data_IF_364325397834
#
_entry.id   IF_364325397834
#
_cell.length_a   1.000
_cell.length_b   1.000
_cell.length_c   1.000
_cell.angle_alpha   90.00
_cell.angle_beta   90.00
_cell.angle_gamma   90.00
#
_symmetry.space_group_name_H-M   'P 1'
#
loop_
_entity.id
_entity.type
_entity.pdbx_description
1 polymer ?
#
# COMPACT_ATOMS: atom_id res chain seq x y z
N UNK A 1 -37.17 27.40 -15.11
CA UNK A 1 -36.53 26.15 -14.49
C UNK A 1 -35.42 26.27 -13.60
N UNK A 2 -36.03 25.64 -12.18
CA UNK A 2 -34.93 25.23 -11.31
C UNK A 2 -34.10 23.61 -11.82
N UNK A 3 -33.00 23.93 -11.69
CA UNK A 3 -31.73 23.17 -12.11
C UNK A 3 -32.32 21.85 -10.70
N UNK A 4 -31.92 20.56 -10.92
CA UNK A 4 -31.89 19.46 -10.15
C UNK A 4 -31.80 19.74 -8.21
N UNK A 5 -32.18 20.08 -7.73
CA UNK A 5 -31.45 20.23 -6.21
C UNK A 5 -30.76 18.92 -5.63
N UNK A 6 -29.36 19.71 -5.40
CA UNK A 6 -28.29 18.53 -5.14
C UNK A 6 -28.76 17.73 -3.96
N UNK A 7 -29.70 16.24 -3.55
CA UNK A 7 -29.58 15.95 -2.60
C UNK A 7 -28.06 15.75 -2.04
N UNK A 8 -28.35 16.17 -0.66
CA UNK A 8 -27.53 16.28 0.44
C UNK A 8 -27.67 15.01 0.94
N UNK A 9 -26.63 14.02 1.00
CA UNK A 9 -26.75 12.70 1.70
C UNK A 9 -26.06 13.47 3.06
N UNK A 10 -26.67 13.09 4.57
CA UNK A 10 -26.15 13.36 5.55
C UNK A 10 -25.05 12.44 5.90
N UNK A 11 -23.50 12.65 5.76
CA UNK A 11 -22.88 11.20 6.26
C UNK A 11 -22.84 11.08 7.55
N UNK A 12 -22.77 9.58 8.34
CA UNK A 12 -22.92 9.07 9.32
C UNK A 12 -21.63 9.76 10.32
N UNK A 13 -21.94 10.09 11.56
CA UNK A 13 -20.86 10.70 12.79
C UNK A 13 -20.06 9.88 12.29
N UNK A 14 -19.97 8.71 12.34
CA UNK A 14 -18.83 7.84 12.20
C UNK A 14 -17.99 7.69 11.11
N UNK A 15 -18.75 8.51 9.62
CA UNK A 15 -17.84 8.93 8.77
C UNK A 15 -17.15 9.89 8.52
N UNK A 16 -17.47 10.93 9.52
CA UNK A 16 -16.86 11.99 9.95
C UNK A 16 -15.82 12.18 10.90
N UNK A 17 -16.11 11.07 12.16
CA UNK A 17 -14.72 10.87 12.65
C UNK A 17 -14.09 9.97 11.81
N UNK A 18 -14.25 8.77 10.99
CA UNK A 18 -12.66 8.58 9.95
C UNK A 18 -11.88 9.86 9.57
N UNK A 19 -13.07 10.74 8.96
CA UNK A 19 -11.74 11.85 8.08
C UNK A 19 -11.23 12.57 8.86
N UNK A 20 -11.81 13.33 10.36
CA UNK A 20 -11.00 13.54 11.18
C UNK A 20 -10.10 12.93 11.27
N UNK A 21 -9.60 11.93 11.67
CA UNK A 21 -8.55 10.66 11.98
C UNK A 21 -7.43 10.88 10.53
N UNK A 22 -8.29 10.38 9.53
CA UNK A 22 -7.41 10.69 8.20
C UNK A 22 -6.56 11.93 7.95
N UNK A 23 -7.61 13.12 8.47
CA UNK A 23 -6.99 14.51 8.08
C UNK A 23 -5.53 14.22 9.58
N UNK A 24 -5.64 13.90 10.34
CA UNK A 24 -4.95 13.87 11.66
C UNK A 24 -3.31 13.13 11.22
N UNK A 25 -3.69 11.88 10.64
CA UNK A 25 -2.99 11.25 10.17
C UNK A 25 -2.08 11.37 8.93
N UNK A 26 -2.88 12.18 8.17
CA UNK A 26 -2.09 12.02 6.83
C UNK A 26 -2.17 13.07 6.58
N UNK A 27 -2.44 14.39 6.64
CA UNK A 27 -2.72 15.55 6.07
C UNK A 27 -2.36 16.47 6.87
N UNK A 28 -1.38 16.66 7.83
CA UNK A 28 -0.37 17.01 8.77
C UNK A 28 0.69 18.19 7.68
N UNK A 29 0.28 19.72 8.14
CA UNK A 29 0.88 20.49 7.86
C UNK A 29 2.40 20.35 7.81
N UNK A 30 3.10 20.69 6.61
CA UNK A 30 4.82 20.13 6.78
C UNK A 30 5.23 21.43 7.80
N UNK A 31 5.69 20.63 9.25
CA UNK A 31 6.89 21.18 9.72
C UNK A 31 7.67 21.56 9.39
N UNK A 32 8.72 22.82 8.77
CA UNK A 32 9.96 22.94 8.30
C UNK A 32 11.10 21.33 9.06
N UNK A 33 11.23 20.42 8.16
CA UNK A 33 12.28 19.39 8.34
C UNK A 33 14.06 20.74 8.35
N UNK A 34 14.31 20.99 8.94
CA UNK A 34 15.48 21.42 8.62
C UNK A 34 16.24 20.18 8.41
N UNK A 35 16.93 20.19 7.38
CA UNK A 35 18.12 19.63 7.19
C UNK A 35 17.88 17.93 6.51
N UNK A 36 17.48 17.67 5.60
CA UNK A 36 17.83 16.14 4.88
C UNK A 36 19.22 16.70 3.86
N UNK A 37 20.11 15.81 4.35
CA UNK A 37 21.39 15.94 3.71
C UNK A 37 20.51 15.09 2.77
N UNK A 38 20.61 15.64 1.25
CA UNK A 38 20.46 14.38 0.34
C UNK A 38 21.88 13.80 0.22
N UNK A 39 21.66 11.79 -0.17
CA UNK A 39 22.85 11.36 -0.17
C UNK A 39 23.38 11.97 -1.59
N UNK A 40 24.32 12.26 -2.08
CA UNK A 40 25.25 12.37 -2.98
C UNK A 40 25.17 10.97 -3.98
N UNK A 41 24.43 11.08 -5.17
CA UNK A 41 24.37 10.11 -6.38
C UNK A 41 25.54 9.48 -6.77
N UNK A 42 25.89 8.30 -6.00
CA UNK A 42 27.28 7.46 -6.65
C UNK A 42 26.34 6.65 -7.53
N UNK A 43 26.55 6.65 -8.55
CA UNK A 43 26.37 5.54 -9.60
C UNK A 43 25.49 4.20 -9.28
N UNK A 44 24.21 4.33 -9.76
CA UNK A 44 23.00 3.27 -9.51
C UNK A 44 21.78 3.23 -8.38
N UNK A 45 20.04 4.02 -9.50
CA UNK A 45 19.38 4.25 -9.14
C UNK A 45 19.09 3.11 -7.83
N UNK A 46 18.85 3.63 -6.40
CA UNK A 46 18.80 3.13 -5.49
C UNK A 46 17.52 2.44 -5.71
N UNK A 47 17.84 1.07 -5.66
CA UNK A 47 16.64 -0.19 -5.41
C UNK A 47 15.41 0.61 -4.34
N UNK A 48 14.32 0.21 -5.20
CA UNK A 48 12.70 0.16 -4.03
C UNK A 48 12.18 -0.43 -4.50
N UNK A 49 11.01 -0.91 -3.15
CA UNK A 49 9.99 -1.45 -3.76
C UNK A 49 8.85 -1.14 -3.67
N UNK A 50 8.11 -0.88 -4.47
CA UNK A 50 7.00 -0.37 -4.47
C UNK A 50 5.60 -0.90 -4.15
N UNK A 51 5.61 -2.34 -4.19
CA UNK A 51 4.49 -3.13 -3.72
C UNK A 51 5.21 -4.31 -3.42
N UNK A 52 4.59 -4.72 -2.29
CA UNK A 52 3.93 -4.33 -1.54
C UNK A 52 4.79 -3.19 -0.41
N UNK A 53 4.05 -2.28 -0.23
CA UNK A 53 4.57 -1.53 1.03
C UNK A 53 4.60 -2.09 1.85
N UNK A 54 5.94 -1.04 3.07
CA UNK A 54 6.27 -2.40 4.13
C UNK A 54 5.38 -2.08 5.15
N UNK A 55 4.74 -2.87 5.89
CA UNK A 55 3.73 -3.16 7.00
C UNK A 55 2.27 -3.06 6.02
N UNK A 56 2.31 -3.50 4.97
CA UNK A 56 1.04 -3.55 4.38
C UNK A 56 -0.19 -4.44 4.59
N UNK A 57 -1.06 -4.29 4.15
CA UNK A 57 -2.28 -5.29 4.44
C UNK A 57 -2.89 -5.40 2.88
N UNK A 58 -2.51 -6.97 2.61
CA UNK A 58 -3.24 -7.28 1.19
C UNK A 58 -4.17 -7.97 1.62
N UNK A 59 -5.29 -7.90 0.34
CA UNK A 59 -6.91 -7.57 0.42
C UNK A 59 -6.47 -9.35 -0.50
N UNK A 60 -5.57 -9.61 -0.81
CA UNK A 60 -5.42 -10.59 -1.69
C UNK A 60 -4.35 -11.90 -0.95
N UNK A 61 -4.78 -13.04 -1.70
CA UNK A 61 -3.87 -14.20 -1.16
C UNK A 61 -2.73 -13.94 -2.55
N UNK A 62 -2.22 -13.32 -3.46
CA UNK A 62 -1.42 -13.33 -4.74
C UNK A 62 -0.50 -12.49 -4.34
N UNK A 63 0.32 -12.08 -3.34
CA UNK A 63 1.23 -11.06 -3.38
C UNK A 63 2.00 -11.00 -4.94
N UNK A 64 1.87 -9.65 -5.52
CA UNK A 64 3.20 -9.13 -6.56
C UNK A 64 3.79 -8.26 -5.54
N UNK A 65 5.37 -8.80 -6.00
CA UNK A 65 6.12 -7.37 -5.87
C UNK A 65 6.58 -6.91 -7.00
N UNK A 66 6.54 -5.74 -6.95
CA UNK A 66 7.00 -4.51 -7.72
C UNK A 66 8.22 -3.90 -7.47
N UNK A 67 9.33 -3.74 -8.03
CA UNK A 67 10.57 -3.07 -8.02
C UNK A 67 10.53 -1.64 -9.16
N UNK A 68 11.35 -0.95 -8.62
CA UNK A 68 11.49 0.24 -9.47
C UNK A 68 13.48 0.75 -9.02
N UNK A 69 13.87 1.18 -10.21
CA UNK A 69 15.45 1.28 -9.77
C UNK A 69 16.55 0.28 -10.39
N UNK A 70 17.85 0.10 -9.66
CA UNK A 70 18.68 -0.65 -10.31
C UNK A 70 17.85 -2.21 -9.31
N UNK A 71 17.76 -3.49 -10.66
CA UNK A 71 17.92 -4.39 -9.92
C UNK A 71 18.89 -4.62 -9.68
N UNK A 72 19.43 -5.80 -8.37
CA UNK A 72 20.60 -6.38 -8.43
C UNK A 72 20.67 -7.62 -9.11
N UNK A 73 22.02 -7.74 -9.58
CA UNK A 73 22.37 -8.40 -10.70
C UNK A 73 22.29 -9.64 -9.28
N UNK A 74 21.65 -10.89 -9.94
CA UNK A 74 21.73 -11.91 -9.48
C UNK A 74 20.97 -12.14 -8.09
N UNK A 75 20.07 -11.15 -7.95
CA UNK A 75 19.37 -11.00 -6.61
C UNK A 75 18.05 -12.14 -6.33
N UNK A 76 17.95 -12.06 -5.04
CA UNK A 76 16.61 -13.37 -4.57
C UNK A 76 15.75 -12.58 -3.69
N UNK A 77 14.42 -12.86 -3.84
CA UNK A 77 13.55 -12.33 -2.71
C UNK A 77 13.10 -13.51 -2.13
N UNK A 78 13.52 -13.31 -1.21
CA UNK A 78 13.19 -14.07 0.05
C UNK A 78 12.03 -13.69 0.82
N UNK A 79 10.79 -14.60 1.26
CA UNK A 79 9.62 -14.32 2.22
C UNK A 79 10.42 -15.93 3.18
N UNK A 80 9.39 -14.52 4.49
CA UNK A 80 10.05 -15.64 5.63
C UNK A 80 8.19 -15.22 6.56
N UNK A 81 8.23 -16.32 7.31
CA UNK A 81 6.87 -16.70 7.57
C UNK A 81 7.06 -15.59 9.41
N UNK A 82 5.53 -15.95 10.33
CA UNK A 82 5.86 -15.29 11.47
C UNK A 82 6.69 -15.52 12.49
N UNK A 83 7.35 -17.17 11.95
CA UNK A 83 8.32 -17.71 12.95
C UNK A 83 9.62 -17.89 12.40
N UNK A 84 9.79 -16.42 11.96
CA UNK A 84 11.30 -16.08 10.91
C UNK A 84 11.49 -17.61 10.11
N UNK A 85 10.55 -18.60 10.16
CA UNK A 85 11.10 -19.71 8.64
C UNK A 85 11.40 -19.19 7.64
N UNK A 86 11.86 -19.57 6.53
CA UNK A 86 11.72 -19.14 5.31
C UNK A 86 11.13 -20.29 4.82
N UNK A 87 9.70 -19.64 3.89
CA UNK A 87 8.57 -19.93 3.27
C UNK A 87 8.58 -20.01 1.83
N UNK A 88 9.55 -18.71 1.60
CA UNK A 88 10.00 -19.06 -0.15
C UNK A 88 10.92 -18.15 -0.51
N UNK A 89 11.83 -18.63 -1.64
CA UNK A 89 12.98 -17.84 -2.32
C UNK A 89 12.59 -17.60 -3.52
N UNK A 90 12.82 -16.49 -4.44
CA UNK A 90 12.46 -16.74 -5.87
C UNK A 90 13.53 -15.33 -6.20
N UNK A 91 14.00 -15.60 -7.83
CA UNK A 91 15.15 -15.07 -8.19
C UNK A 91 14.19 -13.54 -8.55
N UNK A 92 14.60 -11.99 -8.61
CA UNK A 92 14.44 -11.24 -9.52
C UNK A 92 15.21 -10.99 -10.67
N UNK A 93 14.33 -11.42 -11.42
CA UNK A 93 14.31 -11.52 -13.33
C UNK A 93 14.43 -9.98 -13.90
N UNK A 94 13.18 -9.22 -12.70
CA UNK A 94 12.56 -8.21 -13.67
C UNK A 94 11.69 -7.64 -12.56
N UNK A 95 11.22 -6.31 -13.02
CA UNK A 95 10.61 -5.89 -11.89
C UNK A 95 9.69 -6.01 -11.11
N UNK A 96 9.27 -7.16 -12.18
CA UNK A 96 7.97 -7.95 -11.40
C UNK A 96 8.13 -8.91 -10.83
N UNK A 97 7.71 -9.32 -9.44
CA UNK A 97 8.38 -11.15 -9.15
C UNK A 97 6.72 -11.32 -8.70
N UNK A 98 5.92 -12.47 -9.30
CA UNK A 98 4.96 -13.00 -8.84
C UNK A 98 5.14 -14.25 -8.59
N UNK A 99 4.43 -14.89 -7.39
CA UNK A 99 4.69 -16.06 -6.75
C UNK A 99 3.75 -16.98 -7.49
N UNK A 100 4.50 -18.25 -7.79
CA UNK A 100 3.38 -19.68 -8.75
C UNK A 100 2.42 -20.10 -7.28
N UNK A 101 1.41 -20.84 -7.94
CA UNK A 101 0.25 -21.04 -6.85
C UNK A 101 1.15 -22.15 -6.13
N UNK A 102 1.95 -22.89 -6.20
CA UNK A 102 2.61 -23.84 -5.51
C UNK A 102 2.70 -23.07 -4.05
N UNK A 103 3.36 -21.65 -3.89
CA UNK A 103 3.42 -21.13 -2.75
C UNK A 103 2.20 -20.45 -1.92
N UNK A 104 1.45 -21.39 -1.57
CA UNK A 104 0.05 -21.56 -0.98
C UNK A 104 -0.03 -20.50 -0.04
N UNK A 105 0.00 -19.16 -0.16
CA UNK A 105 -0.44 -18.49 0.60
C UNK A 105 -1.85 -18.38 1.38
N UNK A 106 -2.23 -18.23 2.73
CA UNK A 106 -3.24 -18.05 3.29
C UNK A 106 -4.25 -16.66 4.09
N UNK A 107 -5.22 -17.02 4.26
CA UNK A 107 -5.90 -16.08 4.79
C UNK A 107 -5.20 -15.67 6.28
N UNK A 108 -5.16 -14.29 6.46
CA UNK A 108 -4.63 -13.90 8.04
C UNK A 108 -2.90 -14.19 8.28
N UNK A 109 -2.21 -14.63 7.36
CA UNK A 109 -0.81 -14.85 7.10
C UNK A 109 0.15 -13.23 7.11
N UNK A 110 1.37 -13.67 8.45
CA UNK A 110 2.03 -12.55 8.03
C UNK A 110 3.51 -12.94 7.81
N UNK A 111 4.28 -12.07 6.48
CA UNK A 111 5.08 -12.59 6.19
C UNK A 111 6.43 -11.21 6.95
N UNK A 112 7.63 -11.76 6.70
CA UNK A 112 8.62 -10.50 6.46
C UNK A 112 9.65 -11.09 4.88
N UNK A 113 9.90 -9.98 4.32
CA UNK A 113 10.89 -10.03 3.19
C UNK A 113 12.11 -9.77 3.01
N UNK A 114 12.96 -10.30 2.38
CA UNK A 114 13.92 -9.27 2.18
C UNK A 114 14.75 -9.64 0.38
N UNK A 115 15.17 -8.23 0.26
CA UNK A 115 15.90 -9.00 -1.13
C UNK A 115 17.29 -8.85 -0.58
N UNK A 116 17.93 -10.48 -1.13
CA UNK A 116 19.25 -10.34 -1.09
C UNK A 116 19.89 -10.58 -2.39
N UNK A 117 21.45 -10.14 -2.43
CA UNK A 117 22.19 -10.21 -3.23
C UNK A 117 22.89 -11.95 -3.37
N UNK A 118 23.28 -12.70 -4.88
CA UNK A 118 23.92 -13.99 -4.19
C UNK A 118 25.20 -13.88 -3.74
N UNK A 119 26.07 -12.61 -3.72
CA UNK A 119 27.18 -12.49 -2.97
C UNK A 119 27.44 -11.96 -1.74
N UNK A 120 26.09 -12.13 -0.96
CA UNK A 120 25.95 -11.95 0.33
C UNK A 120 25.18 -10.45 0.20
N UNK A 121 24.55 -9.95 1.55
CA UNK A 121 24.15 -9.25 1.72
C UNK A 121 22.70 -8.69 1.34
N UNK A 122 22.09 -7.98 2.76
CA UNK A 122 20.93 -7.38 2.74
C UNK A 122 20.55 -5.92 1.42
N UNK A 123 19.90 -6.11 1.04
CA UNK A 123 19.69 -4.97 0.15
C UNK A 123 18.85 -4.25 0.81
N UNK A 124 17.51 -5.09 0.74
CA UNK A 124 16.39 -4.20 1.41
C UNK A 124 15.41 -5.04 2.19
N UNK A 125 14.64 -4.80 2.91
CA UNK A 125 13.71 -5.50 3.73
C UNK A 125 12.42 -4.95 3.95
N UNK A 126 11.12 -5.96 4.61
CA UNK A 126 10.18 -5.07 5.22
C UNK A 126 9.03 -6.79 5.14
N UNK A 127 7.91 -5.90 5.79
CA UNK A 127 6.84 -6.90 6.03
C UNK A 127 5.26 -6.62 5.19
N UNK A 128 4.70 -7.97 5.44
CA UNK A 128 3.38 -7.46 4.97
C UNK A 128 2.54 -8.19 5.67
N UNK A 129 1.05 -8.31 5.66
CA UNK A 129 -0.06 -9.24 6.49
C UNK A 129 -0.90 -9.31 4.84
N UNK A 130 -1.29 -10.52 5.22
CA UNK A 130 -2.61 -11.29 4.32
C UNK A 130 -3.70 -11.18 5.15
N UNK A 131 -4.53 -10.52 4.81
CA UNK A 131 -5.75 -10.23 5.64
C UNK A 131 -6.72 -11.62 6.15
N UNK A 132 -7.24 -11.60 7.09
CA UNK A 132 -8.36 -12.60 7.05
C UNK A 132 -9.41 -12.14 5.69
N UNK A 133 -10.05 -13.46 5.28
CA UNK A 133 -11.07 -13.51 4.58
C UNK A 133 -12.13 -12.54 4.52
N UNK A 134 -12.38 -12.80 6.03
CA UNK A 134 -13.55 -11.86 6.05
C UNK A 134 -13.49 -10.15 6.10
N UNK A 135 -12.03 -9.82 6.98
CA UNK A 135 -11.40 -8.60 6.53
C UNK A 135 -11.47 -8.48 5.30
N UNK A 136 -10.83 -8.77 4.37
CA UNK A 136 -10.80 -8.62 2.74
C UNK A 136 -12.46 -8.18 2.22
N UNK A 137 -13.39 -9.09 2.71
CA UNK A 137 -14.12 -9.25 2.05
C UNK A 137 -14.76 -7.88 2.47
N UNK A 138 -15.17 -7.49 4.06
CA UNK A 138 -15.39 -6.49 4.30
C UNK A 138 -14.83 -4.91 4.20
N UNK A 139 -13.62 -5.15 3.92
CA UNK A 139 -13.16 -3.85 3.08
C UNK A 139 -13.69 -3.99 1.65
N UNK A 140 -13.40 -5.41 0.87
CA UNK A 140 -13.60 -4.48 -0.68
C UNK A 140 -15.19 -5.00 -0.43
N UNK A 141 -15.92 -5.18 0.30
CA UNK A 141 -17.36 -4.49 0.13
C UNK A 141 -17.73 -3.30 0.91
N UNK A 142 -17.07 -2.69 1.35
CA UNK A 142 -17.21 -1.54 1.89
C UNK A 142 -17.52 -0.10 1.84
N UNK A 143 -18.62 -0.16 0.96
CA UNK A 143 -18.91 0.97 0.00
C UNK A 143 -20.09 1.88 1.65
N UNK A 144 -20.01 3.18 1.44
CA UNK A 144 -21.01 3.91 1.86
C UNK A 144 -22.75 3.44 1.42
N UNK A 145 -23.17 2.82 2.31
CA UNK A 145 -24.34 2.74 1.75
C UNK A 145 -25.56 3.78 1.57
N UNK A 146 -26.35 3.57 0.43
CA UNK A 146 -27.12 4.95 0.09
C UNK A 146 -26.59 6.10 -1.22
N UNK A 147 -24.84 5.90 -0.99
CA UNK A 147 -24.29 6.37 -2.33
C UNK A 147 -24.00 5.86 -3.62
N UNK A 148 -24.09 6.22 -4.51
CA UNK A 148 -23.56 5.60 -5.60
C UNK A 148 -22.36 5.22 -5.57
N UNK A 149 -21.82 3.81 -5.78
CA UNK A 149 -20.80 3.51 -5.68
C UNK A 149 -19.19 5.05 -6.83
N UNK A 150 -20.10 5.13 -8.08
CA UNK A 150 -19.35 5.84 -9.00
C UNK A 150 -19.18 7.40 -8.75
N UNK A 151 -20.05 7.84 -7.43
CA UNK A 151 -19.47 9.63 -7.33
C UNK A 151 -17.78 9.49 -6.44
N UNK A 152 -17.36 10.47 -6.80
CA UNK A 152 -16.19 10.55 -6.14
C UNK A 152 -16.15 11.13 -4.96
N UNK A 153 -17.48 11.52 -4.37
CA UNK A 153 -17.59 11.12 -2.43
C UNK A 153 -17.53 10.09 -1.94
N UNK A 154 -18.23 8.72 -2.55
CA UNK A 154 -17.94 7.53 -2.16
C UNK A 154 -17.04 7.34 -2.41
N UNK A 155 -16.11 6.80 -3.59
CA UNK A 155 -14.82 7.06 -3.55
C UNK A 155 -14.06 7.43 -2.86
N UNK A 156 -13.88 8.56 -2.48
CA UNK A 156 -13.64 9.27 -1.45
C UNK A 156 -13.05 8.92 -0.31
N UNK A 157 -14.35 8.28 0.09
CA UNK A 157 -14.81 7.27 2.04
C UNK A 157 -13.84 6.44 1.45
N UNK A 158 -13.90 5.75 0.65
CA UNK A 158 -13.32 4.35 0.32
C UNK A 158 -12.27 4.23 0.29
N UNK A 159 -11.71 4.87 -0.54
CA UNK A 159 -9.91 5.00 -0.84
C UNK A 159 -9.72 5.26 1.02
N UNK A 160 -9.84 6.64 1.46
CA UNK A 160 -9.73 6.59 3.11
C UNK A 160 -9.67 5.64 4.00
N UNK A 161 -10.53 4.47 3.89
CA UNK A 161 -11.06 3.26 4.51
C UNK A 161 -9.87 2.18 4.81
N UNK A 162 -9.52 2.26 2.91
CA UNK A 162 -8.57 1.55 2.67
C UNK A 162 -7.08 1.84 2.85
N UNK A 163 -7.02 3.20 2.97
CA UNK A 163 -5.86 3.35 3.29
C UNK A 163 -5.68 3.56 4.87
N UNK A 164 -6.07 3.54 5.98
CA UNK A 164 -6.99 3.36 7.54
C UNK A 164 -6.38 1.84 7.53
N UNK A 165 -7.03 1.18 6.76
CA UNK A 165 -6.39 -0.58 7.29
C UNK A 165 -5.37 -0.97 6.93
N UNK A 166 -4.48 -0.07 5.90
CA UNK A 166 -3.03 -0.22 5.20
C UNK A 166 -3.34 -0.71 3.86
N UNK A 167 -4.24 -0.94 3.42
CA UNK A 167 -4.57 -1.74 2.02
C UNK A 167 -4.14 -0.45 1.47
N UNK A 168 -2.93 -0.04 0.89
CA UNK A 168 -2.46 0.51 0.67
C UNK A 168 -2.55 0.91 -1.15
N UNK A 169 -2.17 -0.70 -1.66
CA UNK A 169 -2.52 -0.69 -2.91
C UNK A 169 -3.85 -0.22 -3.68
N UNK A 170 -4.89 -1.29 -2.77
CA UNK A 170 -5.94 -1.03 -3.29
C UNK A 170 -6.54 0.76 -3.05
N UNK A 171 -6.24 1.39 -2.31
CA UNK A 171 -6.25 2.88 -1.72
C UNK A 171 -6.01 3.63 -3.02
N UNK A 172 -4.65 3.26 -3.23
CA UNK A 172 -3.66 3.49 -4.84
C UNK A 172 -4.44 3.95 -5.12
N UNK A 173 -5.07 2.22 -5.82
CA UNK A 173 -6.42 2.48 -7.15
C UNK A 173 -6.80 3.39 -7.21
N UNK A 174 -7.78 3.40 -6.32
CA UNK A 174 -9.24 4.12 -5.58
C UNK A 174 -8.61 5.93 -6.10
N UNK A 175 -7.32 6.39 -5.41
CA UNK A 175 -6.93 7.39 -5.34
C UNK A 175 -6.39 7.88 -7.10
N UNK A 176 -5.97 6.77 -7.73
CA UNK A 176 -5.57 7.47 -9.02
C UNK A 176 -6.72 7.43 -9.92
N UNK A 177 -8.03 6.55 -9.50
CA UNK A 177 -8.99 6.71 -10.25
C UNK A 177 -9.95 8.43 -9.87
N UNK A 178 -9.81 8.76 -9.53
CA UNK A 178 -10.15 10.11 -8.60
C UNK A 178 -9.03 11.35 -9.11
N UNK A 179 -7.62 10.74 -10.11
CA UNK A 179 -6.60 11.28 -10.22
C UNK A 179 -6.05 12.21 -9.54
N UNK A 180 -6.00 11.20 -8.11
CA UNK A 180 -5.72 12.03 -6.80
C UNK A 180 -3.73 11.20 -6.99
N UNK A 181 -2.78 12.01 -6.93
CA UNK A 181 -1.57 11.53 -6.93
C UNK A 181 -1.35 11.27 -5.76
N UNK A 182 -0.56 10.69 -4.68
CA UNK A 182 -0.26 10.59 -3.56
C UNK A 182 1.20 9.71 -3.32
N UNK A 183 2.24 10.92 -2.94
CA UNK A 183 3.35 10.63 -2.35
C UNK A 183 3.20 9.75 -1.50
N UNK A 184 4.18 8.36 -1.87
CA UNK A 184 4.69 7.47 -0.11
C UNK A 184 6.05 8.20 0.52
N UNK A 185 5.78 8.03 1.41
CA UNK A 185 7.18 8.42 1.98
C UNK A 185 8.25 7.01 1.86
N UNK A 186 9.49 6.98 1.96
CA UNK A 186 10.03 5.45 2.11
C UNK A 186 9.81 5.03 3.49
N UNK A 187 9.32 5.30 3.96
CA UNK A 187 8.88 4.70 5.27
C UNK A 187 7.09 3.99 5.90
N UNK A 188 6.83 3.37 3.98
CA UNK A 188 5.36 3.38 3.66
C UNK A 188 4.31 4.31 3.95
N UNK A 189 4.57 5.16 4.60
CA UNK A 189 3.51 5.98 4.91
C UNK A 189 3.05 7.02 3.73
N UNK A 190 1.77 7.49 3.21
CA UNK A 190 1.41 8.01 1.95
C UNK A 190 1.66 9.31 2.89
N UNK A 191 2.20 10.09 1.25
CA UNK A 191 1.96 11.88 1.65
C UNK A 191 0.70 12.55 0.93
N UNK A 192 -0.03 12.95 1.47
CA UNK A 192 -1.07 14.19 0.75
C UNK A 192 -0.29 14.98 -0.05
N UNK A 193 0.31 15.36 -1.05
CA UNK A 193 0.42 16.86 -1.82
C UNK A 193 -0.81 17.38 -1.75
N UNK A 194 -1.01 18.29 -1.19
CA UNK A 194 -2.21 19.55 -1.29
C UNK A 194 -1.73 20.51 -2.35
#
# INVERSE_FOLDING_TARGET
QRGPSAKVFPLAQQDLDMVDQWIKLYARPRGSAAGSVKPRPEDGGELEVIQPVDGSLLLTRTPQFVFKGDLPREGNLMLFDSKGKRFWVEPIESEYVSFPPAAKFEWGQRFTWEVRRLTGGRVLSGSFNIASEETARALLEARIPDLPSTLPESLLFYGMRLQMAGAYKEADDVWASLGISLMRRPSGRPLVIG
#
